data_IF_145415215969
#
_entry.id   IF_145415215969
#
_cell.length_a   1.000
_cell.length_b   1.000
_cell.length_c   1.000
_cell.angle_alpha   90.00
_cell.angle_beta   90.00
_cell.angle_gamma   90.00
#
_symmetry.space_group_name_H-M   'P 1'
#
loop_
_entity.id
_entity.type
_entity.pdbx_description
1 polymer ?
#
# COMPACT_ATOMS: atom_id res chain seq x y z
N UNK A 1 -11.01 -14.73 -14.11
CA UNK A 1 -11.88 -15.60 -14.29
C UNK A 1 -12.07 -16.14 -12.80
N UNK A 2 -11.50 -15.67 -11.02
CA UNK A 2 -12.67 -15.64 -9.91
C UNK A 2 -13.58 -15.53 -9.50
N UNK A 3 -13.53 -13.61 -10.35
CA UNK A 3 -14.10 -12.62 -10.31
C UNK A 3 -15.20 -12.48 -11.06
N UNK A 4 -15.39 -13.26 -12.50
CA UNK A 4 -16.39 -14.19 -13.64
C UNK A 4 -17.04 -14.55 -13.11
N UNK A 5 -16.76 -16.22 -12.62
CA UNK A 5 -17.12 -17.18 -11.75
C UNK A 5 -18.11 -16.43 -10.21
N UNK A 6 -17.81 -15.60 -9.59
CA UNK A 6 -18.66 -14.88 -8.47
C UNK A 6 -19.51 -14.21 -9.29
N UNK A 7 -19.49 -13.54 -10.10
CA UNK A 7 -20.43 -12.74 -10.49
C UNK A 7 -21.94 -13.88 -11.75
N UNK A 8 -21.42 -15.18 -11.87
CA UNK A 8 -22.61 -15.28 -12.45
C UNK A 8 -23.24 -16.28 -11.54
N UNK A 9 -22.70 -16.28 -10.76
CA UNK A 9 -23.69 -17.24 -9.35
C UNK A 9 -24.47 -16.20 -8.26
N UNK A 10 -23.62 -14.91 -8.22
CA UNK A 10 -24.41 -13.75 -7.68
C UNK A 10 -25.62 -13.37 -8.76
N UNK A 11 -25.61 -13.65 -9.85
CA UNK A 11 -26.54 -13.07 -10.74
C UNK A 11 -27.45 -14.21 -11.45
N UNK A 12 -27.07 -15.67 -10.25
CA UNK A 12 -28.08 -16.44 -10.64
C UNK A 12 -28.22 -17.16 -11.95
N UNK A 13 -26.90 -16.90 -12.96
CA UNK A 13 -26.89 -17.04 -14.48
C UNK A 13 -26.69 -18.77 -14.39
N UNK A 14 -26.07 -19.54 -13.36
CA UNK A 14 -25.54 -20.65 -13.06
C UNK A 14 -25.37 -20.93 -11.33
N UNK A 15 -25.17 -22.22 -11.10
CA UNK A 15 -25.10 -22.87 -10.14
C UNK A 15 -23.68 -22.67 -9.48
N UNK A 16 -23.77 -22.80 -8.34
CA UNK A 16 -22.09 -22.49 -7.82
C UNK A 16 -21.05 -23.97 -7.94
N UNK A 17 -21.88 -25.48 -8.24
CA UNK A 17 -21.59 -26.86 -8.31
C UNK A 17 -21.03 -26.35 -10.11
N UNK A 18 -21.83 -25.73 -10.76
CA UNK A 18 -21.64 -25.86 -11.97
C UNK A 18 -20.48 -24.64 -12.53
N UNK A 19 -20.38 -23.35 -12.07
CA UNK A 19 -18.93 -22.84 -11.70
C UNK A 19 -17.93 -23.56 -11.33
N UNK A 20 -17.67 -24.23 -10.40
CA UNK A 20 -16.52 -25.20 -10.03
C UNK A 20 -16.25 -26.00 -10.97
N UNK A 21 -17.15 -26.88 -11.75
CA UNK A 21 -16.99 -27.84 -12.60
C UNK A 21 -16.50 -26.96 -14.29
N UNK A 22 -17.03 -25.84 -14.21
CA UNK A 22 -16.23 -24.54 -15.34
C UNK A 22 -15.00 -23.75 -15.07
N UNK A 23 -15.09 -23.38 -14.46
CA UNK A 23 -13.88 -22.61 -13.94
C UNK A 23 -12.79 -23.18 -12.79
N UNK A 24 -12.85 -24.37 -12.51
CA UNK A 24 -11.74 -25.32 -11.91
C UNK A 24 -11.84 -24.87 -10.50
N UNK A 25 -12.38 -23.70 -9.75
CA UNK A 25 -12.69 -23.00 -8.79
C UNK A 25 -13.28 -23.36 -7.81
N UNK A 26 -12.83 -24.18 -6.42
CA UNK A 26 -13.52 -25.02 -5.39
C UNK A 26 -14.64 -24.07 -5.13
N UNK A 27 -15.95 -24.76 -5.04
CA UNK A 27 -17.31 -24.07 -5.09
C UNK A 27 -17.04 -23.07 -3.24
N UNK A 28 -16.53 -23.78 -2.47
CA UNK A 28 -16.21 -22.48 -0.92
C UNK A 28 -15.81 -21.51 -1.44
N UNK A 29 -14.55 -21.55 -2.47
CA UNK A 29 -14.24 -20.27 -2.32
C UNK A 29 -15.00 -19.23 -3.22
N UNK A 30 -15.89 -19.63 -4.28
CA UNK A 30 -17.07 -18.77 -4.95
C UNK A 30 -17.87 -18.26 -3.81
N UNK A 31 -18.23 -19.32 -3.22
CA UNK A 31 -19.28 -19.13 -2.51
C UNK A 31 -19.08 -17.99 -0.95
N UNK A 32 -18.11 -18.08 -0.90
CA UNK A 32 -17.48 -17.08 0.53
C UNK A 32 -16.85 -15.84 -0.23
N UNK A 33 -17.02 -15.90 -1.44
CA UNK A 33 -16.44 -14.45 -2.14
C UNK A 33 -17.98 -14.12 -2.53
N UNK A 34 -18.80 -14.59 -3.09
CA UNK A 34 -20.76 -14.18 -3.01
C UNK A 34 -20.86 -13.54 -1.73
N UNK A 35 -20.77 -14.34 -0.50
CA UNK A 35 -21.15 -14.02 0.86
C UNK A 35 -20.37 -13.02 1.71
N UNK A 36 -19.10 -12.19 0.68
CA UNK A 36 -18.22 -11.63 0.92
C UNK A 36 -17.38 -11.02 2.04
N UNK A 37 -17.46 -12.75 2.93
CA UNK A 37 -16.43 -12.88 3.82
C UNK A 37 -14.95 -11.97 4.33
N UNK A 38 -14.66 -12.26 2.97
CA UNK A 38 -13.70 -11.81 2.63
C UNK A 38 -12.98 -10.89 1.28
N UNK A 39 -13.42 -9.89 1.90
CA UNK A 39 -13.64 -8.50 1.06
C UNK A 39 -12.45 -8.34 0.45
N UNK A 40 -10.96 -8.30 1.93
CA UNK A 40 -9.56 -7.98 1.82
C UNK A 40 -8.82 -8.46 0.57
N UNK A 41 -7.67 -7.98 0.21
CA UNK A 41 -7.26 -8.31 -0.85
C UNK A 41 -6.32 -9.44 -0.29
N UNK A 42 -5.73 -10.47 -1.02
CA UNK A 42 -4.82 -11.76 -0.55
C UNK A 42 -3.22 -10.96 0.36
N UNK A 43 -3.24 -11.50 0.78
CA UNK A 43 -1.61 -11.32 1.58
C UNK A 43 -1.87 -10.69 2.84
N UNK A 44 -0.84 -9.97 3.04
CA UNK A 44 -0.68 -8.98 4.49
C UNK A 44 -1.75 -7.76 4.43
N UNK A 45 -2.50 -7.24 5.29
CA UNK A 45 -3.15 -6.47 4.61
C UNK A 45 -2.12 -5.01 5.50
N UNK A 46 -2.23 -3.59 4.56
CA UNK A 46 -1.23 -2.59 4.68
C UNK A 46 -1.91 -1.97 5.41
N UNK A 47 -0.88 -1.96 6.28
CA UNK A 47 -0.66 -1.12 7.79
C UNK A 47 -1.48 0.37 7.84
N UNK A 48 -0.96 1.07 6.45
CA UNK A 48 -1.46 2.49 6.14
C UNK A 48 -2.45 2.41 5.43
N UNK A 49 -3.53 3.45 5.27
CA UNK A 49 -3.93 3.50 4.23
C UNK A 49 -3.60 3.66 2.83
N UNK A 50 -4.17 4.60 1.78
CA UNK A 50 -3.79 4.11 0.66
C UNK A 50 -3.64 6.04 0.51
N UNK A 51 -4.52 6.77 1.23
CA UNK A 51 -4.05 8.37 1.07
C UNK A 51 -3.30 8.24 2.36
N UNK A 52 -3.09 7.89 3.10
CA UNK A 52 -1.69 8.20 4.12
C UNK A 52 -0.35 7.92 3.46
N UNK A 53 -0.45 6.84 2.95
CA UNK A 53 0.83 7.00 2.08
C UNK A 53 1.23 7.79 1.10
N UNK A 54 0.13 7.93 0.21
CA UNK A 54 0.40 9.28 -0.84
C UNK A 54 0.71 10.43 0.24
N UNK A 55 0.41 10.77 0.69
CA UNK A 55 0.52 11.94 1.85
C UNK A 55 2.32 11.96 2.45
N UNK A 56 2.31 10.66 2.26
CA UNK A 56 4.05 10.51 3.42
C UNK A 56 4.91 10.46 1.80
N UNK A 57 4.50 9.70 0.66
CA UNK A 57 5.33 10.04 -0.56
C UNK A 57 5.29 11.70 -0.98
N UNK A 58 4.42 12.50 -0.88
CA UNK A 58 4.35 13.65 -1.50
C UNK A 58 5.33 14.83 -0.31
N UNK A 59 5.22 14.48 0.65
CA UNK A 59 6.28 14.60 1.46
C UNK A 59 7.49 14.48 1.23
N UNK A 60 7.94 13.22 0.78
CA UNK A 60 9.52 13.08 0.32
C UNK A 60 9.68 13.77 -0.59
N UNK A 61 9.11 13.75 -1.82
CA UNK A 61 9.42 14.15 -3.06
C UNK A 61 9.76 15.61 -2.64
N UNK A 62 8.68 16.48 -1.90
CA UNK A 62 9.21 17.79 -1.61
C UNK A 62 10.28 18.00 -1.26
N UNK A 63 10.73 17.23 -0.16
CA UNK A 63 12.38 17.52 0.60
C UNK A 63 12.87 17.04 -0.72
N UNK A 64 13.20 16.03 -1.61
CA UNK A 64 13.75 16.16 -2.55
C UNK A 64 13.99 17.12 -3.64
N UNK A 65 12.94 17.55 -3.61
CA UNK A 65 13.19 19.01 -4.62
C UNK A 65 13.81 19.96 -4.14
N UNK A 66 13.68 20.38 -2.73
CA UNK A 66 14.13 20.99 -1.76
C UNK A 66 15.85 20.84 -1.86
N UNK A 67 16.25 19.66 -2.75
CA UNK A 67 17.53 19.11 -2.64
C UNK A 67 18.25 18.63 -1.16
N UNK A 68 17.36 18.01 -0.69
CA UNK A 68 17.63 17.33 0.77
C UNK A 68 16.86 15.66 0.33
N UNK A 69 17.70 14.87 -0.16
CA UNK A 69 16.79 13.79 -0.17
C UNK A 69 16.82 12.83 1.31
N UNK A 70 15.81 12.13 1.83
CA UNK A 70 15.48 11.79 3.05
C UNK A 70 16.31 10.35 3.07
N UNK A 71 17.14 9.90 3.96
CA UNK A 71 17.48 8.06 4.65
C UNK A 71 16.56 7.59 4.94
N UNK A 72 16.84 6.05 5.17
CA UNK A 72 15.77 5.16 5.36
C UNK A 72 15.51 5.52 6.84
N UNK A 73 16.47 5.89 7.80
CA UNK A 73 16.05 6.42 8.77
C UNK A 73 15.26 7.32 8.91
N UNK A 74 15.21 9.01 8.36
CA UNK A 74 14.84 10.02 7.95
C UNK A 74 13.37 9.52 7.70
N UNK A 75 13.00 8.44 6.87
CA UNK A 75 11.35 7.62 6.46
C UNK A 75 11.06 7.02 7.96
N UNK A 76 11.84 6.14 8.98
CA UNK A 76 10.78 5.61 9.69
C UNK A 76 10.71 6.75 10.71
N UNK A 77 11.77 7.78 10.94
CA UNK A 77 11.00 8.64 11.75
C UNK A 77 9.98 9.43 11.50
N UNK A 78 9.85 9.94 10.38
CA UNK A 78 8.70 10.70 9.49
C UNK A 78 7.36 9.68 9.81
N UNK A 79 7.11 8.42 9.26
CA UNK A 79 6.45 7.40 9.72
C UNK A 79 6.42 7.42 11.25
N UNK A 80 6.80 7.27 12.20
CA UNK A 80 6.70 7.06 13.86
C UNK A 80 5.97 8.55 13.98
N UNK A 81 6.50 9.68 13.11
CA UNK A 81 6.07 11.03 13.81
C UNK A 81 4.32 11.33 13.35
N UNK A 82 4.16 10.56 12.37
CA UNK A 82 3.07 10.78 11.67
C UNK A 82 2.22 9.53 12.22
N UNK A 83 2.30 8.85 12.89
CA UNK A 83 1.51 7.97 13.48
C UNK A 83 1.32 7.85 14.84
N UNK A 84 2.01 8.61 15.61
CA UNK A 84 1.73 9.14 16.51
C UNK A 84 1.15 10.64 16.79
N UNK A 85 1.36 11.71 15.95
CA UNK A 85 0.09 12.35 15.81
C UNK A 85 -0.93 11.98 15.54
N UNK A 86 -1.39 11.00 14.58
CA UNK A 86 -2.67 10.49 14.40
C UNK A 86 -3.12 9.87 15.58
N UNK A 87 -2.47 9.36 16.46
CA UNK A 87 -3.04 8.09 17.47
C UNK A 87 -2.79 7.03 17.61
N UNK A 88 -2.35 6.42 16.13
CA UNK A 88 -2.39 5.25 15.31
C UNK A 88 -1.30 4.11 16.16
N UNK A 89 -1.16 4.58 17.12
CA UNK A 89 -0.02 3.94 17.86
C UNK A 89 -0.11 2.14 17.63
N UNK A 90 -0.85 1.47 17.02
CA UNK A 90 -1.24 0.11 17.21
C UNK A 90 -0.46 -0.47 16.04
N UNK A 91 -0.16 0.53 15.11
CA UNK A 91 0.37 0.04 13.92
C UNK A 91 1.71 -0.45 14.01
N UNK A 92 2.45 0.22 14.95
CA UNK A 92 3.78 -0.40 15.10
C UNK A 92 4.00 -0.40 16.73
N UNK A 93 3.23 -0.91 17.43
CA UNK A 93 2.82 -0.53 19.35
C UNK A 93 4.25 0.27 19.67
N UNK A 94 4.03 1.61 18.88
CA UNK A 94 4.84 2.89 19.71
C UNK A 94 6.31 2.86 19.36
N UNK A 95 6.67 2.06 18.17
CA UNK A 95 7.88 1.83 17.39
C UNK A 95 8.21 1.96 16.38
N UNK A 96 9.49 2.47 16.21
CA UNK A 96 9.91 2.41 14.39
C UNK A 96 9.36 1.56 13.78
N UNK A 97 9.35 1.92 12.65
CA UNK A 97 9.13 1.15 11.02
C UNK A 97 9.90 -0.09 10.95
N UNK A 98 10.02 -1.35 10.88
CA UNK A 98 11.29 -1.91 10.55
C UNK A 98 11.65 -1.22 9.11
N UNK A 99 12.99 -2.07 8.62
CA UNK A 99 13.98 -1.73 7.27
C UNK A 99 13.00 -2.59 6.35
N UNK A 100 12.76 -3.69 6.96
CA UNK A 100 11.68 -4.33 5.68
C UNK A 100 10.67 -3.96 5.56
N UNK A 101 10.19 -2.95 6.48
CA UNK A 101 8.66 -2.40 5.49
C UNK A 101 9.02 -1.23 5.25
N UNK A 102 10.30 -0.03 5.42
CA UNK A 102 10.69 0.66 4.36
C UNK A 102 10.73 0.62 3.38
N UNK A 103 11.88 -0.78 2.83
CA UNK A 103 12.43 -1.43 1.42
C UNK A 103 10.60 -1.87 1.09
N UNK A 104 9.82 -2.09 1.55
CA UNK A 104 8.15 -2.99 0.83
C UNK A 104 7.59 -1.23 0.76
N UNK A 105 7.88 -0.49 1.41
CA UNK A 105 6.82 1.27 0.85
C UNK A 105 7.65 1.71 -0.24
N UNK A 106 8.85 1.86 -0.03
CA UNK A 106 9.60 2.26 -1.65
C UNK A 106 9.40 1.19 -2.48
N UNK A 107 9.71 0.25 -2.45
CA UNK A 107 9.24 -0.90 -3.93
C UNK A 107 7.68 -0.65 -3.96
N UNK A 108 6.40 -0.41 -3.42
CA UNK A 108 5.47 0.08 -3.66
C UNK A 108 5.28 1.65 -4.55
N UNK A 109 6.15 2.38 -4.57
CA UNK A 109 6.17 3.67 -4.72
C UNK A 109 6.99 4.02 -5.69
N UNK A 110 7.70 3.14 -6.27
CA UNK A 110 8.99 2.82 -7.24
C UNK A 110 8.82 3.79 -8.07
N UNK A 111 7.82 3.86 -8.77
CA UNK A 111 7.05 4.89 -10.00
C UNK A 111 7.35 6.30 -9.57
N UNK A 112 6.80 6.99 -8.53
CA UNK A 112 6.97 8.38 -7.87
C UNK A 112 8.09 8.72 -7.38
N UNK A 113 9.13 7.58 -6.40
CA UNK A 113 10.19 7.86 -5.31
C UNK A 113 11.36 7.07 -5.90
N UNK A 114 12.23 8.25 -6.19
CA UNK A 114 13.44 7.42 -6.90
C UNK A 114 14.79 7.98 -5.81
N UNK A 115 15.93 6.99 -5.25
CA UNK A 115 17.30 7.06 -4.81
C UNK A 115 17.85 8.51 -5.39
N UNK A 116 18.26 9.52 -5.16
CA UNK A 116 18.32 10.49 -4.97
C UNK A 116 19.90 10.76 -3.98
N UNK A 117 20.69 11.09 -4.87
CA UNK A 117 22.06 11.37 -4.20
C UNK A 117 22.12 12.86 -3.66
N UNK A 118 22.47 13.76 -2.70
CA UNK A 118 22.32 14.92 -2.44
C UNK A 118 23.01 16.01 -3.77
N UNK A 119 22.31 16.90 -3.96
CA UNK A 119 22.53 17.95 -4.68
C UNK A 119 22.93 18.87 -4.16
N UNK A 120 23.83 19.79 -4.54
CA UNK A 120 23.92 21.10 -4.13
C UNK A 120 23.24 22.10 -5.11
N UNK A 121 22.27 23.14 -4.36
CA UNK A 121 21.38 23.38 -4.95
C UNK A 121 22.28 25.13 -5.33
N UNK A 122 22.70 24.96 -6.57
CA UNK A 122 23.12 26.77 -6.95
C UNK A 122 21.91 27.91 -6.58
N UNK A 123 21.96 28.42 -5.71
CA UNK A 123 21.02 29.43 -5.84
C UNK A 123 21.91 30.25 -6.87
N UNK A 124 21.04 30.35 -8.30
CA UNK A 124 20.55 30.80 -9.01
C UNK A 124 19.78 32.77 -8.26
N UNK A 125 20.31 33.70 -7.49
CA UNK A 125 19.46 35.01 -7.44
C UNK A 125 20.04 35.94 -8.52
N UNK A 126 18.70 36.84 -8.98
CA UNK A 126 18.77 37.86 -9.89
C UNK A 126 20.04 38.52 -9.56
N UNK A 127 20.84 38.95 -10.10
CA UNK A 127 21.99 40.49 -9.72
C UNK A 127 21.53 41.67 -10.02
#
# INVERSE_FOLDING_TARGET
MLELAVDMVENSRMSSREAEKRFGIPRRTILNKVKKNHLKPAGGQKKLTDEEKENLANVLLASADYGSPMSKMDIKILVYKYVEKNSRTDLFDGKLPSDTWVEGFLSRHRSILTIRTTQNIKKYGPR
#
